data_IF_075440103697
#
_entry.id   IF_075440103697
#
_cell.length_a   1.000
_cell.length_b   1.000
_cell.length_c   1.000
_cell.angle_alpha   90.00
_cell.angle_beta   90.00
_cell.angle_gamma   90.00
#
_symmetry.space_group_name_H-M   'P 1'
#
loop_
_entity.id
_entity.type
_entity.pdbx_description
1 polymer ?
#
# COMPACT_ATOMS: atom_id res chain seq x y z
N UNK A 1 -1.05 9.11 20.23
CA UNK A 1 0.13 8.21 19.81
C UNK A 1 -0.39 7.49 18.72
N UNK A 2 -0.25 7.36 17.51
CA UNK A 2 -1.00 6.66 16.44
C UNK A 2 -0.92 5.44 16.35
N UNK A 3 -2.06 4.82 16.40
CA UNK A 3 -1.83 3.01 16.38
C UNK A 3 -1.50 2.85 14.59
N UNK A 4 -1.04 2.02 14.46
CA UNK A 4 -0.54 1.75 13.03
C UNK A 4 -1.18 0.35 12.89
N UNK A 5 -1.52 -0.05 11.60
CA UNK A 5 -2.39 -1.30 12.09
C UNK A 5 -1.92 -1.86 10.08
N UNK A 6 -1.69 -2.92 10.15
CA UNK A 6 -1.37 -3.91 8.67
C UNK A 6 -1.97 -5.26 9.07
N UNK A 7 -3.00 -5.34 7.98
CA UNK A 7 -4.28 -6.37 7.63
C UNK A 7 -4.02 -7.18 6.49
N UNK A 8 -4.19 -8.08 6.51
CA UNK A 8 -3.84 -9.01 5.51
C UNK A 8 -5.23 -10.05 5.05
N UNK A 9 -5.88 -9.48 4.32
CA UNK A 9 -7.10 -10.12 3.58
C UNK A 9 -6.52 -11.36 2.41
N UNK A 10 -6.47 -12.54 2.97
CA UNK A 10 -5.88 -13.38 1.78
C UNK A 10 -6.73 -13.56 0.67
N UNK A 11 -6.48 -13.94 -0.53
CA UNK A 11 -7.16 -14.06 -1.76
C UNK A 11 -8.18 -15.39 -1.57
N UNK A 12 -9.75 -14.73 -2.00
CA UNK A 12 -10.59 -15.81 -1.94
C UNK A 12 -11.13 -15.81 -4.01
N UNK A 13 -11.25 -17.00 -4.22
CA UNK A 13 -11.94 -17.37 -5.33
C UNK A 13 -10.77 -16.69 -6.31
N UNK A 14 -11.71 -15.73 -7.45
CA UNK A 14 -10.71 -14.77 -8.16
C UNK A 14 -10.19 -13.19 -7.96
N UNK A 15 -10.90 -13.02 -6.13
CA UNK A 15 -10.37 -11.55 -5.84
C UNK A 15 -8.88 -11.77 -5.37
N UNK A 16 -8.01 -10.73 -5.76
CA UNK A 16 -6.77 -10.27 -4.96
C UNK A 16 -6.39 -10.51 -3.61
N UNK A 17 -5.30 -10.33 -2.96
CA UNK A 17 -5.20 -9.99 -1.80
C UNK A 17 -5.42 -8.64 -1.32
N UNK A 18 -5.97 -8.24 -0.39
CA UNK A 18 -5.63 -6.83 -0.07
C UNK A 18 -4.98 -6.75 1.40
N UNK A 19 -4.48 -5.97 1.08
CA UNK A 19 -3.59 -5.34 2.14
C UNK A 19 -3.78 -4.19 2.36
N UNK A 20 -4.34 -4.09 4.06
CA UNK A 20 -5.53 -2.72 4.27
C UNK A 20 -4.13 -1.84 5.41
N UNK A 21 -3.94 -0.67 5.34
CA UNK A 21 -3.05 -0.11 6.24
C UNK A 21 -4.07 1.11 6.98
N UNK A 22 -3.60 1.20 8.08
CA UNK A 22 -4.35 2.37 8.70
C UNK A 22 -2.96 3.32 9.61
N UNK A 23 -3.40 4.57 10.07
CA UNK A 23 -2.69 5.06 11.03
C UNK A 23 -1.54 5.89 9.75
N UNK A 24 -0.11 5.78 10.30
CA UNK A 24 1.10 6.54 10.01
C UNK A 24 2.12 5.23 9.37
N UNK A 25 2.60 5.90 8.20
CA UNK A 25 3.36 4.34 7.98
C UNK A 25 4.75 5.27 8.06
N UNK A 26 5.93 4.87 8.82
CA UNK A 26 7.14 5.75 8.98
C UNK A 26 8.10 4.37 8.97
N UNK A 27 9.13 4.71 9.36
CA UNK A 27 10.47 4.50 9.64
C UNK A 27 10.70 3.11 10.97
N UNK A 28 9.91 3.64 11.30
CA UNK A 28 9.66 2.65 12.90
C UNK A 28 9.03 1.19 12.60
N UNK A 29 7.79 1.24 11.96
CA UNK A 29 7.13 0.04 11.37
C UNK A 29 7.20 -0.10 9.91
N UNK A 30 7.86 0.18 9.00
CA UNK A 30 7.60 0.18 7.38
C UNK A 30 8.01 -1.00 7.22
N UNK A 31 8.75 -2.25 8.45
CA UNK A 31 9.17 -2.91 8.25
C UNK A 31 8.34 -4.38 7.86
N UNK A 32 7.43 -3.79 8.98
CA UNK A 32 5.72 -4.81 9.23
C UNK A 32 5.12 -4.73 8.04
N UNK A 33 5.48 -3.51 7.37
CA UNK A 33 3.97 -3.01 6.30
C UNK A 33 4.85 -3.78 4.67
N UNK A 34 6.16 -3.92 5.16
CA UNK A 34 7.13 -4.71 3.83
C UNK A 34 6.59 -6.11 3.86
N UNK A 35 6.65 -6.90 5.31
CA UNK A 35 6.40 -7.79 5.68
C UNK A 35 5.01 -8.56 5.01
N UNK A 36 4.31 -7.81 5.75
CA UNK A 36 2.84 -7.76 5.10
C UNK A 36 2.38 -7.54 3.79
N UNK A 37 2.86 -6.66 2.30
CA UNK A 37 3.18 -7.25 1.80
C UNK A 37 3.18 -7.45 0.43
N UNK A 38 5.08 -8.23 1.50
CA UNK A 38 5.47 -9.85 1.16
C UNK A 38 4.41 -10.74 0.62
N UNK A 39 3.83 -11.06 2.28
CA UNK A 39 2.99 -12.11 2.32
C UNK A 39 1.75 -12.08 0.98
N UNK A 40 1.87 -10.70 0.71
CA UNK A 40 0.04 -10.76 -0.01
C UNK A 40 0.86 -11.15 -1.44
N UNK A 41 2.08 -10.87 -2.27
CA UNK A 41 2.49 -10.95 -2.93
C UNK A 41 3.05 -12.28 -3.42
N UNK A 42 3.12 -13.35 -2.42
CA UNK A 42 3.34 -15.00 -2.50
C UNK A 42 1.98 -15.10 -3.16
N UNK A 43 0.72 -15.11 -2.60
CA UNK A 43 -0.53 -15.23 -2.81
C UNK A 43 -0.87 -15.43 -4.58
N UNK A 44 -0.49 -14.17 -4.94
CA UNK A 44 -0.90 -13.95 -6.04
C UNK A 44 -0.38 -12.88 -6.96
N UNK A 45 -0.61 -13.19 -8.74
CA UNK A 45 0.39 -12.28 -9.20
C UNK A 45 -0.32 -10.82 -9.27
N UNK A 46 -1.14 -10.32 -8.46
CA UNK A 46 -1.47 -9.19 -8.18
C UNK A 46 -2.39 -8.92 -7.07
N UNK A 47 -1.83 -7.89 -6.20
CA UNK A 47 -2.31 -7.56 -5.13
C UNK A 47 -2.81 -5.94 -4.83
N UNK A 48 -3.85 -5.37 -3.97
CA UNK A 48 -4.25 -4.25 -3.62
C UNK A 48 -3.84 -3.76 -2.06
N UNK A 49 -3.33 -2.28 -1.97
CA UNK A 49 -2.65 -2.30 -1.33
C UNK A 49 -4.28 -0.58 -0.81
N UNK A 50 -4.64 -1.07 0.44
CA UNK A 50 -5.73 -0.07 0.67
C UNK A 50 -5.00 1.03 1.89
N UNK A 51 -5.10 2.29 0.98
CA UNK A 51 -3.64 3.61 2.01
C UNK A 51 -5.51 4.26 2.47
N UNK A 52 -6.42 4.05 2.36
CA UNK A 52 -7.71 5.26 2.30
C UNK A 52 -7.45 5.89 3.82
N UNK A 53 -7.24 5.10 4.63
CA UNK A 53 -7.05 4.92 6.49
C UNK A 53 -5.98 5.22 6.60
N UNK A 54 -4.89 5.37 5.51
CA UNK A 54 -3.69 6.41 6.25
C UNK A 54 -3.66 7.64 6.37
N UNK A 55 -2.88 8.33 7.39
CA UNK A 55 -2.94 9.89 7.79
C UNK A 55 -1.78 10.11 6.97
N UNK A 56 -0.55 9.85 7.21
CA UNK A 56 0.88 10.22 6.79
C UNK A 56 1.50 8.74 6.51
N UNK A 57 2.54 8.63 5.25
CA UNK A 57 3.73 8.01 5.01
C UNK A 57 4.69 8.50 4.31
N UNK A 58 5.91 8.15 5.09
CA UNK A 58 7.35 8.21 4.22
C UNK A 58 7.97 8.32 3.11
N UNK A 59 8.99 7.87 2.52
CA UNK A 59 9.90 7.77 1.62
C UNK A 59 10.06 6.41 1.71
N UNK A 60 10.02 5.85 3.20
CA UNK A 60 10.23 4.39 3.41
C UNK A 60 9.13 3.31 2.70
N UNK A 61 8.00 3.77 3.18
CA UNK A 61 6.58 3.45 2.93
C UNK A 61 6.30 3.44 0.90
N UNK A 62 6.94 4.55 0.49
CA UNK A 62 6.98 4.49 -1.03
C UNK A 62 7.70 3.55 -1.20
N UNK A 63 9.32 3.38 -0.77
CA UNK A 63 9.99 2.52 -1.36
C UNK A 63 9.87 0.94 -1.50
N UNK A 64 8.48 0.71 -0.12
CA UNK A 64 8.61 -0.41 -0.15
C UNK A 64 7.05 -0.98 -1.12
N UNK A 65 6.55 0.17 -1.60
CA UNK A 65 5.36 -0.06 -2.94
C UNK A 65 6.13 -0.40 -3.90
N UNK A 66 7.23 0.51 -4.03
CA UNK A 66 7.66 0.67 -5.51
C UNK A 66 8.72 -1.36 -5.44
N UNK A 67 9.30 -1.79 -4.26
CA UNK A 67 9.82 -3.09 -4.35
C UNK A 67 8.59 -4.07 -4.87
N UNK A 68 7.27 -3.71 -4.07
CA UNK A 68 6.16 -5.13 -4.56
C UNK A 68 5.67 -4.82 -5.97
N UNK A 69 5.91 -3.57 -6.62
CA UNK A 69 5.44 -3.06 -7.58
C UNK A 69 6.48 -3.75 -9.11
N UNK A 70 7.91 -4.07 -8.28
CA UNK A 70 8.50 -4.49 -9.43
C UNK A 70 8.35 -6.05 -9.75
N UNK A 71 7.55 -6.51 -8.93
CA UNK A 71 7.24 -8.11 -9.06
C UNK A 71 6.03 -8.51 -9.19
N UNK A 72 4.68 -7.41 -9.04
CA UNK A 72 3.07 -7.88 -8.75
C UNK A 72 2.69 -7.02 -9.40
N UNK A 73 1.49 -7.08 -9.68
CA UNK A 73 0.63 -5.88 -10.03
C UNK A 73 -0.04 -5.54 -9.05
N UNK A 74 0.14 -3.94 -8.63
CA UNK A 74 -0.43 -3.25 -7.48
C UNK A 74 -1.33 -2.44 -8.03
N UNK A 75 -2.79 -2.48 -7.27
CA UNK A 75 -3.46 -1.39 -7.33
C UNK A 75 -3.55 -0.48 -5.39
N UNK A 76 -3.81 0.44 -5.44
CA UNK A 76 -3.48 1.02 -4.70
C UNK A 76 -4.98 2.02 -4.65
N UNK A 77 -5.35 1.77 -3.69
CA UNK A 77 -6.63 3.13 -2.84
C UNK A 77 -6.02 3.92 -2.26
N UNK A 78 -6.49 5.13 -2.39
CA UNK A 78 -5.93 6.52 -1.81
C UNK A 78 -6.69 7.33 -1.48
N UNK A 79 -7.02 8.43 -0.18
CA UNK A 79 -7.90 9.30 -0.44
C UNK A 79 -7.73 10.20 -1.80
N UNK A 80 -9.03 10.69 -2.00
CA UNK A 80 -9.15 11.21 -3.37
C UNK A 80 -8.00 12.51 -2.94
N UNK A 81 -8.05 13.18 -1.92
CA UNK A 81 -7.09 14.15 -1.69
C UNK A 81 -5.79 14.06 -0.78
N UNK A 82 -5.08 14.98 -0.41
CA UNK A 82 -3.71 14.57 0.84
C UNK A 82 -2.74 14.70 0.52
N UNK A 83 -1.85 14.42 1.83
CA UNK A 83 -0.54 14.45 1.49
C UNK A 83 0.27 12.69 1.07
N UNK A 84 -0.83 11.89 0.76
CA UNK A 84 -0.90 10.81 0.14
C UNK A 84 -0.65 10.47 -1.04
N UNK A 85 -1.71 11.02 -2.29
CA UNK A 85 -2.12 11.15 -2.86
C UNK A 85 -1.20 12.06 -4.37
N UNK A 86 -0.67 13.27 -3.07
CA UNK A 86 0.36 14.03 -3.12
C UNK A 86 1.92 13.27 -3.66
N UNK A 87 1.96 12.65 -2.67
CA UNK A 87 3.04 11.75 -2.27
C UNK A 87 3.33 10.90 -2.96
N UNK A 88 2.28 10.35 -3.79
CA UNK A 88 2.51 8.97 -5.02
C UNK A 88 2.58 9.64 -6.37
N UNK A 89 2.13 10.94 -6.82
CA UNK A 89 2.81 11.70 -7.77
C UNK A 89 4.08 12.17 -7.88
N UNK A 90 4.48 12.91 -6.89
CA UNK A 90 5.53 13.67 -6.96
C UNK A 90 6.90 12.09 -7.14
N UNK A 91 6.30 10.54 -6.21
CA UNK A 91 7.25 9.59 -6.41
C UNK A 91 7.26 9.03 -7.57
N UNK A 92 6.29 9.21 -9.00
CA UNK A 92 5.96 8.63 -9.90
C UNK A 92 5.62 7.06 -9.15
N UNK A 93 4.86 6.90 -8.14
CA UNK A 93 4.30 5.35 -7.99
C UNK A 93 3.36 5.20 -8.62
N UNK A 94 2.24 6.48 -8.85
CA UNK A 94 1.38 5.98 -9.96
C UNK A 94 1.22 5.82 -11.44
N UNK A 95 2.73 5.78 -11.54
CA UNK A 95 2.92 5.09 -13.50
C UNK A 95 3.47 3.57 -13.12
N UNK A 96 3.79 3.05 -11.99
CA UNK A 96 4.21 1.43 -12.07
C UNK A 96 2.89 0.49 -11.15
N UNK A 97 1.75 1.65 -10.64
CA UNK A 97 0.89 1.26 -9.81
C UNK A 97 -1.17 1.26 -10.36
N UNK A 98 -1.86 0.86 -10.31
CA UNK A 98 -2.96 1.43 -10.48
C UNK A 98 -3.50 2.20 -9.06
N UNK A 99 -3.91 3.36 -9.67
CA UNK A 99 -4.42 3.97 -8.41
C UNK A 99 -5.56 4.35 -8.38
N UNK A 100 -5.74 4.24 -7.60
CA UNK A 100 -7.66 4.31 -7.37
C UNK A 100 -8.30 5.10 -6.09
N UNK A 101 -9.05 6.31 -5.97
CA UNK A 101 -9.09 7.02 -5.36
C UNK A 101 -10.53 6.93 -4.73
N UNK A 102 -10.44 7.67 -3.17
CA UNK A 102 -11.89 6.88 -2.40
C UNK A 102 -11.80 8.36 -2.04
N UNK A 103 -13.61 9.00 -1.90
CA UNK A 103 -13.64 9.94 -0.90
C UNK A 103 -14.23 9.33 0.20
#
# INVERSE_FOLDING_TARGET
MTNSQFRLTAAVAEQSPVVTATGDIDLANVGEFGDTLTKAAAQSDSITVDLSEVSYCDSTAVRALFAVAATTKLALIVPAEGPITTLLGISGLDRVATVVTRN
#
